data_IF_775616921143
#
_entry.id   IF_775616921143
#
_cell.length_a   1.000
_cell.length_b   1.000
_cell.length_c   1.000
_cell.angle_alpha   90.00
_cell.angle_beta   90.00
_cell.angle_gamma   90.00
#
_symmetry.space_group_name_H-M   'P 1'
#
loop_
_entity.id
_entity.type
_entity.pdbx_description
1 polymer ?
#
# COMPACT_ATOMS: atom_id res chain seq x y z
N UNK A 1 -19.67 16.80 42.35
CA UNK A 1 -18.23 17.91 42.79
C UNK A 1 -17.05 16.74 42.47
N UNK A 2 -16.40 16.61 41.08
CA UNK A 2 -15.43 16.13 40.45
C UNK A 2 -14.93 14.80 40.96
N UNK A 3 -14.71 13.94 39.67
CA UNK A 3 -13.89 13.18 39.69
C UNK A 3 -13.39 11.58 40.23
N UNK A 4 -12.94 10.63 39.67
CA UNK A 4 -11.82 10.72 38.41
C UNK A 4 -11.50 9.12 38.40
N UNK A 5 -11.92 8.52 37.10
CA UNK A 5 -10.89 7.53 37.07
C UNK A 5 -9.47 6.67 37.69
N UNK A 6 -9.28 5.26 37.43
CA UNK A 6 -8.12 4.28 37.62
C UNK A 6 -8.52 3.26 37.88
N UNK A 7 -8.84 2.29 36.46
CA UNK A 7 -8.76 1.11 36.75
C UNK A 7 -7.39 0.66 36.35
N UNK A 8 -6.45 -0.25 36.90
CA UNK A 8 -5.10 -0.98 37.02
C UNK A 8 -5.85 -2.24 36.24
N UNK A 9 -4.90 -2.46 34.99
CA UNK A 9 -4.53 -3.46 34.43
C UNK A 9 -3.33 -3.56 33.97
N UNK A 10 -2.91 -4.61 34.44
CA UNK A 10 -1.16 -4.80 34.30
C UNK A 10 -0.71 -5.27 32.50
N UNK A 11 0.19 -5.02 32.53
CA UNK A 11 0.46 -5.11 31.08
C UNK A 11 1.77 -6.49 31.32
N UNK A 12 1.55 -7.57 30.67
CA UNK A 12 2.50 -9.05 30.92
C UNK A 12 3.83 -8.69 29.98
N UNK A 13 4.76 -8.38 30.50
CA UNK A 13 5.84 -8.12 29.80
C UNK A 13 6.54 -9.91 28.43
N UNK A 14 5.93 -9.94 27.36
CA UNK A 14 6.78 -10.87 26.79
C UNK A 14 7.98 -10.10 26.35
N UNK A 15 8.84 -10.55 26.87
CA UNK A 15 10.13 -10.60 26.88
C UNK A 15 10.72 -12.33 26.54
N UNK A 16 10.76 -12.27 25.07
CA UNK A 16 11.54 -13.33 24.63
C UNK A 16 13.39 -12.94 24.74
N UNK A 17 13.92 -14.29 24.71
CA UNK A 17 15.06 -14.26 24.90
C UNK A 17 16.16 -13.20 23.54
N UNK A 18 17.00 -12.41 24.25
CA UNK A 18 17.68 -11.71 23.18
C UNK A 18 18.50 -12.72 22.74
N UNK A 19 19.27 -12.81 21.36
CA UNK A 19 19.94 -13.43 20.85
C UNK A 19 21.08 -12.41 20.56
N UNK A 20 22.51 -12.11 21.52
CA UNK A 20 23.44 -11.29 20.86
C UNK A 20 23.88 -11.10 19.61
N UNK A 21 24.09 -9.84 19.05
CA UNK A 21 24.43 -9.65 17.33
C UNK A 21 22.91 -9.48 16.45
N UNK A 22 21.57 -9.35 17.21
CA UNK A 22 20.79 -9.09 16.62
C UNK A 22 20.31 -8.01 16.31
N UNK A 23 20.05 -6.68 15.33
CA UNK A 23 19.29 -5.43 15.01
C UNK A 23 17.39 -5.82 15.63
N UNK A 24 17.32 -5.48 16.77
CA UNK A 24 15.80 -5.71 17.09
C UNK A 24 15.06 -5.13 15.49
N UNK A 25 14.89 -5.53 14.96
CA UNK A 25 13.88 -5.06 14.00
C UNK A 25 12.41 -4.80 14.64
N UNK A 26 12.65 -4.20 15.70
CA UNK A 26 11.42 -3.15 16.51
C UNK A 26 10.72 -2.87 14.86
N UNK A 27 9.44 -3.66 14.86
CA UNK A 27 8.71 -2.68 13.72
C UNK A 27 8.46 -0.97 14.26
N UNK A 28 8.42 -0.55 13.56
CA UNK A 28 8.26 0.92 13.91
C UNK A 28 6.92 1.25 13.69
N UNK A 29 6.59 0.83 15.15
CA UNK A 29 5.23 1.83 15.97
C UNK A 29 5.21 3.31 15.32
N UNK A 30 4.51 3.17 14.28
CA UNK A 30 3.81 4.44 13.73
C UNK A 30 3.57 5.47 15.34
N UNK A 31 4.86 6.45 15.46
CA UNK A 31 4.37 7.47 16.49
C UNK A 31 4.46 8.46 15.78
N UNK A 32 3.19 8.49 15.65
CA UNK A 32 2.32 10.20 15.33
C UNK A 32 2.89 11.06 14.35
N UNK A 33 2.70 11.27 13.05
CA UNK A 33 2.92 12.56 12.00
C UNK A 33 1.96 13.45 11.96
N UNK A 34 2.20 14.33 12.33
CA UNK A 34 0.90 15.18 11.92
C UNK A 34 0.73 14.99 10.67
N UNK A 35 -0.73 15.15 10.48
CA UNK A 35 -1.60 15.31 9.18
C UNK A 35 -0.63 16.03 8.31
N UNK A 36 0.16 15.75 7.28
CA UNK A 36 -0.10 16.99 5.79
C UNK A 36 -1.22 17.99 5.74
N UNK A 37 -0.99 19.03 5.40
CA UNK A 37 -1.72 19.95 4.61
C UNK A 37 -2.62 19.14 3.94
N UNK A 38 -3.59 19.04 3.65
CA UNK A 38 -4.90 18.44 2.77
C UNK A 38 -4.16 18.82 1.26
N UNK A 39 -3.76 17.78 0.55
CA UNK A 39 -3.82 17.96 -0.61
C UNK A 39 -3.91 18.00 -1.47
N UNK A 40 -3.99 19.44 -2.63
CA UNK A 40 -5.54 19.01 -3.44
C UNK A 40 -5.77 18.27 -4.34
N UNK A 41 -6.55 18.14 -5.12
CA UNK A 41 -6.86 16.86 -6.11
C UNK A 41 -5.97 16.72 -6.94
N UNK A 42 -5.19 17.85 -7.55
CA UNK A 42 -4.43 17.52 -8.37
C UNK A 42 -3.05 17.19 -8.04
N UNK A 43 -2.93 17.33 -7.04
CA UNK A 43 -1.53 16.87 -5.76
C UNK A 43 -1.82 15.41 -5.71
N UNK A 44 -2.75 14.91 -5.70
CA UNK A 44 -3.23 13.45 -5.26
C UNK A 44 -3.24 12.52 -6.77
N UNK A 45 -3.75 13.16 -7.47
CA UNK A 45 -3.57 12.69 -8.96
C UNK A 45 -2.75 12.80 -9.55
N UNK A 46 -1.39 13.41 -9.21
CA UNK A 46 0.15 13.62 -9.79
C UNK A 46 0.79 12.50 -9.06
N UNK A 47 0.88 12.15 -7.50
CA UNK A 47 0.96 11.33 -6.83
C UNK A 47 0.73 9.71 -7.10
N UNK A 48 -0.55 9.58 -7.58
CA UNK A 48 -1.05 8.44 -7.64
C UNK A 48 -0.60 8.02 -9.36
N UNK A 49 -0.51 8.51 -10.49
CA UNK A 49 0.10 8.34 -11.90
C UNK A 49 1.66 8.05 -11.32
N UNK A 50 2.38 8.63 -10.31
CA UNK A 50 4.01 8.17 -10.47
C UNK A 50 3.88 6.71 -9.55
N UNK A 51 2.69 6.61 -8.56
CA UNK A 51 2.58 5.63 -7.96
C UNK A 51 2.38 4.33 -8.92
N UNK A 52 1.44 4.52 -9.47
CA UNK A 52 1.02 3.46 -10.95
C UNK A 52 2.29 3.34 -11.79
N UNK A 53 2.97 4.23 -12.37
CA UNK A 53 3.89 4.30 -13.29
C UNK A 53 5.26 3.85 -12.07
N UNK A 54 5.67 3.42 -11.38
CA UNK A 54 6.37 2.72 -10.00
C UNK A 54 6.34 1.80 -9.00
N UNK A 55 5.20 1.15 -9.86
CA UNK A 55 4.98 -0.10 -9.20
C UNK A 55 4.68 -0.65 -7.80
N UNK A 56 3.86 0.71 -7.13
CA UNK A 56 3.67 0.57 -6.09
C UNK A 56 2.51 -0.18 -5.28
N UNK A 57 2.94 -1.25 -4.74
CA UNK A 57 2.21 -1.37 -3.70
C UNK A 57 0.95 -0.99 -3.23
N UNK A 58 -0.31 -1.22 -3.56
CA UNK A 58 -1.40 -0.49 -2.76
C UNK A 58 -1.24 -0.20 -1.42
N UNK A 59 -1.15 -0.80 -0.64
CA UNK A 59 -0.66 0.01 0.63
C UNK A 59 0.59 1.04 1.27
N UNK A 60 1.35 0.58 0.29
CA UNK A 60 2.27 2.06 0.56
C UNK A 60 1.80 3.27 -0.21
N UNK A 61 0.99 3.33 -1.07
CA UNK A 61 0.11 4.17 -2.19
C UNK A 61 -0.11 5.20 -1.34
N UNK A 62 -0.77 5.52 0.05
CA UNK A 62 -1.20 6.09 0.60
C UNK A 62 -0.51 7.11 1.78
N UNK A 63 0.85 6.36 1.47
CA UNK A 63 2.26 6.90 2.63
C UNK A 63 3.10 7.87 1.33
N UNK A 64 2.80 8.01 0.43
CA UNK A 64 3.79 8.60 -0.44
C UNK A 64 5.28 8.52 -0.93
N UNK A 65 5.64 6.51 -0.40
CA UNK A 65 6.64 5.73 -0.57
C UNK A 65 6.66 5.74 -2.06
N UNK A 66 6.75 6.15 -2.97
CA UNK A 66 7.04 5.25 -4.23
C UNK A 66 8.50 5.81 -5.15
N UNK A 67 8.55 6.87 -4.93
CA UNK A 67 10.31 7.29 -5.49
C UNK A 67 11.16 7.85 -3.60
N UNK A 68 12.32 7.47 -3.93
CA UNK A 68 13.61 8.14 -2.75
C UNK A 68 13.34 9.48 -2.46
N UNK A 69 12.74 9.33 -1.54
CA UNK A 69 11.97 11.30 -1.52
C UNK A 69 10.76 10.76 -0.49
N UNK A 70 10.58 10.26 0.62
CA UNK A 70 9.24 10.07 0.96
C UNK A 70 8.04 11.37 1.92
N UNK A 71 9.17 12.51 1.40
CA UNK A 71 8.52 13.70 2.12
C UNK A 71 7.81 14.41 1.20
N UNK A 72 7.85 14.14 -0.35
CA UNK A 72 7.27 15.00 -1.28
C UNK A 72 5.87 15.06 -1.81
N UNK A 73 5.72 13.40 -1.28
CA UNK A 73 3.97 12.72 -1.77
C UNK A 73 3.31 12.41 -1.03
N UNK A 74 3.37 12.79 0.04
CA UNK A 74 2.29 11.99 0.80
C UNK A 74 2.84 12.70 2.63
N UNK A 75 1.49 12.32 3.77
CA UNK A 75 0.22 11.43 3.34
C UNK A 75 -0.23 12.07 2.46
N UNK A 76 -1.38 11.18 2.06
CA UNK A 76 -2.70 11.31 1.11
C UNK A 76 -4.13 10.68 2.00
N UNK A 77 -5.12 11.29 1.67
CA UNK A 77 -6.60 10.41 2.51
C UNK A 77 -6.58 9.48 1.20
N UNK A 78 -6.87 7.87 2.02
CA UNK A 78 -7.08 7.11 1.68
C UNK A 78 -8.07 7.18 0.49
N UNK A 79 -9.16 7.14 0.83
CA UNK A 79 -10.44 7.51 0.22
C UNK A 79 -10.13 8.31 -0.90
N UNK A 80 -9.17 9.29 -1.05
CA UNK A 80 -8.89 10.34 -2.19
C UNK A 80 -8.18 9.23 -3.42
N UNK A 81 -7.07 8.89 -2.88
CA UNK A 81 -5.92 7.85 -3.88
C UNK A 81 -7.53 6.71 -4.41
N UNK A 82 -8.44 6.26 -3.44
CA UNK A 82 -9.08 5.42 -4.28
C UNK A 82 -10.10 5.65 -4.65
N UNK A 83 -10.59 7.19 -4.47
CA UNK A 83 -11.75 7.44 -5.81
C UNK A 83 -10.48 7.42 -7.22
N UNK A 84 -9.66 8.28 -6.76
CA UNK A 84 -8.44 8.53 -8.50
C UNK A 84 -8.35 6.65 -9.50
N UNK A 85 -8.07 6.36 -8.28
CA UNK A 85 -7.33 4.49 -9.03
C UNK A 85 -8.66 4.18 -10.20
N UNK A 86 -9.99 3.78 -8.90
CA UNK A 86 -10.91 3.78 -9.24
C UNK A 86 -11.91 3.79 -10.42
N UNK A 87 -11.45 5.31 -10.57
CA UNK A 87 -11.88 6.31 -11.93
C UNK A 87 -10.83 5.92 -13.18
N UNK A 88 -9.31 5.48 -12.81
CA UNK A 88 -8.48 5.12 -13.46
C UNK A 88 -8.54 3.85 -14.21
N UNK A 89 -9.43 3.29 -13.35
CA UNK A 89 -9.80 1.12 -13.57
C UNK A 89 -10.87 1.26 -14.38
N UNK A 90 -11.88 1.81 -14.05
CA UNK A 90 -13.32 2.24 -14.35
C UNK A 90 -12.82 2.81 -16.77
N UNK A 91 -12.14 3.54 -16.31
CA UNK A 91 -11.50 4.01 -17.63
C UNK A 91 -10.48 2.79 -18.43
N UNK A 92 -10.49 1.83 -17.77
CA UNK A 92 -9.47 0.73 -18.38
C UNK A 92 -7.40 1.71 -18.09
N UNK A 93 -7.12 2.30 -18.09
CA UNK A 93 -6.11 2.70 -17.80
C UNK A 93 -4.83 2.00 -17.17
N UNK A 94 -6.08 1.32 -15.75
CA UNK A 94 -4.71 1.25 -14.90
C UNK A 94 -5.85 -0.73 -14.61
N UNK A 95 -4.81 -1.26 -14.75
CA UNK A 95 -5.18 -3.15 -14.27
C UNK A 95 -4.69 -3.12 -12.99
N UNK A 96 -4.89 -4.08 -12.03
CA UNK A 96 -4.62 -4.71 -10.62
C UNK A 96 -3.74 -5.64 -10.80
N UNK A 97 -2.73 -5.80 -10.24
CA UNK A 97 -2.04 -7.36 -10.21
C UNK A 97 -1.63 -7.69 -9.08
N UNK A 98 -1.21 -8.78 -8.39
CA UNK A 98 -1.37 -9.42 -7.28
C UNK A 98 -0.62 -10.81 -6.69
N UNK A 99 0.52 -10.49 -5.93
CA UNK A 99 1.17 -11.43 -5.36
C UNK A 99 0.13 -12.18 -4.60
N UNK A 100 -0.27 -13.42 -5.31
CA UNK A 100 -0.97 -14.43 -4.42
C UNK A 100 0.01 -15.13 -3.27
N UNK A 101 -0.21 -15.35 -2.26
CA UNK A 101 0.33 -15.94 -1.17
C UNK A 101 1.10 -17.22 -1.68
N UNK A 102 2.52 -17.63 -1.86
CA UNK A 102 3.17 -18.07 -2.00
C UNK A 102 3.07 -19.23 -0.91
N UNK A 103 2.91 -20.57 -1.00
CA UNK A 103 2.58 -21.09 -0.06
C UNK A 103 4.06 -21.22 1.17
N UNK A 104 3.95 -20.70 2.97
CA UNK A 104 4.83 -20.76 3.01
C UNK A 104 6.64 -21.23 3.20
N UNK A 105 6.57 -22.33 2.39
CA UNK A 105 7.95 -23.38 1.86
C UNK A 105 8.62 -22.77 0.95
N UNK A 106 7.32 -21.88 0.12
CA UNK A 106 8.50 -21.33 -0.81
C UNK A 106 9.07 -19.96 -0.60
N UNK A 107 9.13 -19.47 0.48
CA UNK A 107 9.91 -18.42 1.15
C UNK A 107 11.31 -19.18 1.97
N UNK A 108 11.07 -20.36 1.69
CA UNK A 108 12.57 -20.77 2.48
C UNK A 108 13.39 -22.19 1.07
N UNK A 109 12.77 -21.59 -0.08
CA UNK A 109 13.64 -22.29 -1.04
C UNK A 109 14.60 -21.24 -2.26
N UNK A 110 15.76 -21.56 -1.95
CA UNK A 110 16.53 -20.87 -2.65
C UNK A 110 16.27 -20.26 -4.10
N UNK A 111 15.40 -21.31 -4.63
CA UNK A 111 15.42 -21.07 -5.84
C UNK A 111 14.04 -20.32 -6.32
N UNK A 112 13.34 -19.50 -5.15
CA UNK A 112 12.53 -18.84 -5.44
C UNK A 112 13.09 -17.10 -5.37
N UNK A 113 12.67 -16.94 -6.70
CA UNK A 113 13.12 -15.79 -7.52
C UNK A 113 12.45 -14.50 -6.78
N UNK A 114 12.66 -13.37 -5.62
CA UNK A 114 12.09 -12.92 -5.16
C UNK A 114 11.85 -11.30 -5.87
N UNK A 115 13.23 -11.60 -6.80
CA UNK A 115 12.89 -10.18 -7.99
C UNK A 115 12.64 -10.25 -9.21
N UNK A 116 10.83 -10.75 -9.09
CA UNK A 116 10.07 -10.87 -10.05
C UNK A 116 10.08 -9.27 -10.92
N UNK A 117 8.94 -9.87 -12.17
CA UNK A 117 8.43 -8.01 -12.45
C UNK A 117 7.02 -8.23 -12.03
N UNK A 118 6.74 -7.04 -11.65
CA UNK A 118 5.09 -7.15 -11.12
C UNK A 118 4.45 -7.28 -12.61
N UNK A 119 4.67 -6.73 -13.55
CA UNK A 119 4.06 -7.41 -14.67
C UNK A 119 4.08 -8.83 -14.82
N UNK A 120 4.73 -9.66 -14.45
CA UNK A 120 4.63 -11.36 -14.22
C UNK A 120 3.23 -11.27 -13.39
N UNK A 121 3.18 -10.82 -12.19
CA UNK A 121 2.37 -11.17 -11.58
C UNK A 121 0.75 -11.32 -12.04
N UNK A 122 -0.37 -12.56 -11.50
CA UNK A 122 -1.06 -12.88 -11.73
C UNK A 122 -2.28 -11.37 -11.61
N UNK A 123 -3.07 -11.82 -12.75
CA UNK A 123 -4.25 -10.71 -12.62
C UNK A 123 -5.16 -10.46 -11.96
N UNK A 124 -6.26 -9.74 -11.03
CA UNK A 124 -6.82 -9.80 -10.41
C UNK A 124 -8.21 -9.64 -11.22
N UNK A 125 -8.90 -10.52 -10.99
CA UNK A 125 -10.44 -10.62 -11.99
C UNK A 125 -10.84 -8.90 -11.50
N UNK A 126 -11.64 -8.39 -12.58
CA UNK A 126 -12.03 -7.10 -12.65
C UNK A 126 -13.10 -6.90 -11.28
N UNK A 127 -13.94 -7.50 -11.13
CA UNK A 127 -14.62 -7.47 -10.10
C UNK A 127 -14.18 -7.32 -8.88
N UNK A 128 -13.34 -8.10 -8.84
CA UNK A 128 -12.50 -8.50 -7.40
C UNK A 128 -11.43 -7.26 -7.16
N UNK A 129 -10.90 -6.64 -8.01
CA UNK A 129 -9.98 -5.36 -8.23
C UNK A 129 -10.70 -4.22 -7.78
N UNK A 130 -11.62 -3.84 -8.61
CA UNK A 130 -12.43 -3.06 -8.36
C UNK A 130 -13.16 -2.65 -6.64
N UNK A 131 -13.31 -3.99 -6.22
CA UNK A 131 -13.81 -3.93 -5.20
C UNK A 131 -12.78 -3.83 -3.92
N UNK A 132 -11.48 -4.30 -3.97
CA UNK A 132 -10.10 -3.60 -3.67
C UNK A 132 -9.81 -2.31 -3.70
N UNK A 133 -10.05 -1.86 -4.91
CA UNK A 133 -9.87 -0.18 -4.79
C UNK A 133 -10.85 0.46 -4.27
N UNK A 134 -11.87 -0.13 -4.08
CA UNK A 134 -13.40 0.72 -3.53
C UNK A 134 -12.95 0.49 -1.89
N UNK A 135 -11.94 -0.29 -1.28
CA UNK A 135 -11.90 -0.18 0.20
C UNK A 135 -10.56 -0.10 0.31
N UNK A 136 -10.31 1.09 0.59
CA UNK A 136 -8.77 1.63 1.38
C UNK A 136 -8.43 0.83 2.28
N UNK A 137 -9.47 0.63 3.62
CA UNK A 137 -9.01 0.01 4.16
C UNK A 137 -8.75 -1.79 4.37
N UNK A 138 -8.79 -2.43 3.29
CA UNK A 138 -7.93 -3.81 2.84
C UNK A 138 -6.58 -3.22 1.94
N UNK A 139 -6.30 -1.88 1.81
CA UNK A 139 -4.87 -1.96 1.58
C UNK A 139 -3.95 -1.81 2.61
N UNK A 140 -3.50 -3.18 3.04
CA UNK A 140 -2.41 -3.42 4.01
C UNK A 140 -1.78 -4.46 3.70
N UNK A 141 -0.81 -4.16 4.48
CA UNK A 141 0.82 -4.93 4.16
C UNK A 141 -0.16 -6.80 5.09
N UNK A 142 -0.98 -7.10 5.91
CA UNK A 142 -1.70 -8.08 6.26
C UNK A 142 -2.32 -8.67 5.18
N UNK A 143 -2.32 -10.17 5.30
CA UNK A 143 -2.94 -11.21 4.59
C UNK A 143 -4.21 -11.24 5.16
N UNK A 144 -5.32 -11.31 4.03
CA UNK A 144 -5.79 -12.75 3.77
C UNK A 144 -5.86 -12.27 2.12
N UNK A 145 -6.00 -10.62 1.84
CA UNK A 145 -5.94 -10.89 0.15
C UNK A 145 -4.61 -11.04 -0.56
N UNK A 146 -3.68 -10.89 -0.27
CA UNK A 146 -2.04 -10.79 -0.58
C UNK A 146 -2.01 -9.07 -1.02
N UNK A 147 -0.67 -8.94 -1.67
CA UNK A 147 0.12 -7.89 -1.98
C UNK A 147 -0.67 -7.43 -3.23
N UNK A 148 -1.06 -5.94 -3.55
CA UNK A 148 -1.55 -6.04 -5.09
C UNK A 148 -1.33 -4.49 -5.49
N UNK A 149 -0.65 -4.10 -6.78
CA UNK A 149 -0.20 -3.45 -7.65
C UNK A 149 -1.01 -2.73 -8.35
N UNK A 150 -1.17 -1.58 -8.49
CA UNK A 150 -1.83 -0.92 -9.83
C UNK A 150 -0.80 -1.00 -11.16
N UNK A 151 -1.33 -1.14 -11.96
CA UNK A 151 -0.38 -0.79 -13.31
C UNK A 151 -0.86 -0.48 -14.47
N UNK A 152 -0.07 0.31 -15.29
CA UNK A 152 -1.25 0.88 -16.26
C UNK A 152 -1.03 -0.59 -17.21
N UNK A 153 -2.81 0.26 -18.00
CA UNK A 153 -2.77 -1.09 -19.23
C UNK A 153 -2.03 -0.63 -20.82
N UNK A 154 -2.02 -1.44 -21.43
CA UNK A 154 -1.31 -0.48 -22.61
C UNK A 154 -2.09 0.77 -23.49
N UNK A 155 -3.49 1.06 -22.75
CA UNK A 155 -4.03 2.10 -23.03
C UNK A 155 -3.56 2.85 -21.90
N UNK A 156 -3.76 2.81 -21.06
CA UNK A 156 -2.79 3.70 -19.61
C UNK A 156 -1.63 4.04 -20.10
N UNK A 157 -0.71 3.07 -20.77
CA UNK A 157 0.93 3.90 -21.25
C UNK A 157 0.91 4.37 -22.43
N UNK A 158 -0.16 4.65 -23.16
CA UNK A 158 -0.36 5.03 -24.47
C UNK A 158 -0.78 6.34 -24.13
N UNK A 159 -1.88 6.92 -23.19
CA UNK A 159 -2.65 7.67 -22.79
C UNK A 159 -1.75 8.96 -22.33
N UNK A 160 -1.35 9.77 -22.38
CA UNK A 160 -1.10 11.14 -21.89
C UNK A 160 -1.29 11.29 -20.52
N UNK A 161 -0.45 11.52 -19.72
CA UNK A 161 -0.79 11.56 -18.39
C UNK A 161 -1.84 12.72 -17.86
N UNK A 162 -2.45 14.57 -18.45
CA UNK A 162 -3.02 14.98 -18.88
C UNK A 162 -4.06 14.74 -18.77
N UNK A 163 -4.42 13.68 -19.49
CA UNK A 163 -5.71 12.72 -20.55
C UNK A 163 -6.43 11.65 -19.52
N UNK A 164 -5.57 11.24 -18.61
CA UNK A 164 -6.20 10.68 -17.81
C UNK A 164 -7.48 11.00 -16.90
N UNK A 165 -8.47 10.99 -16.68
CA UNK A 165 -9.91 11.31 -16.06
C UNK A 165 -9.30 11.95 -14.47
#
# INVERSE_FOLDING_TARGET
MVGFLGRLFGRADDAGPEIPGMVPTGRRRWTGRPPAPAADGADVRAAMHLAVRHDTWLFDVHEGDFVDGTDMWGPFEPAACSEVLLRWFDAGLVELRQDIDHPPEAFYDPSVDLDYDVADLPLVPPGAARALLADPGRWTDATPDGFAVPLPTELGRRTPPAEWP
#
